data_IF_224840310771
#
_entry.id   IF_224840310771
#
_cell.length_a   1.000
_cell.length_b   1.000
_cell.length_c   1.000
_cell.angle_alpha   90.00
_cell.angle_beta   90.00
_cell.angle_gamma   90.00
#
_symmetry.space_group_name_H-M   'P 1'
#
loop_
_entity.id
_entity.type
_entity.pdbx_description
1 polymer ?
#
# COMPACT_ATOMS: atom_id res chain seq x y z
N UNK A 1 37.14 21.46 -57.03
CA UNK A 1 38.30 22.80 -55.97
C UNK A 1 39.30 23.06 -57.18
N UNK A 2 39.69 24.81 -57.14
CA UNK A 2 41.10 25.54 -57.46
C UNK A 2 41.40 25.90 -56.43
N UNK A 3 42.74 25.99 -56.73
CA UNK A 3 43.64 26.59 -55.39
C UNK A 3 43.59 28.10 -55.90
N UNK A 4 43.87 29.14 -55.09
CA UNK A 4 44.07 30.55 -55.47
C UNK A 4 45.21 31.13 -54.70
N UNK A 5 45.74 30.62 -53.92
CA UNK A 5 46.85 31.35 -52.75
C UNK A 5 47.12 30.17 -51.75
N UNK A 6 48.61 30.38 -51.72
CA UNK A 6 49.36 29.86 -50.76
C UNK A 6 50.06 31.06 -50.07
N UNK A 7 49.79 30.80 -48.53
CA UNK A 7 51.47 31.62 -47.84
C UNK A 7 51.67 30.43 -46.98
N UNK A 8 53.18 30.09 -46.93
CA UNK A 8 54.06 29.57 -45.93
C UNK A 8 55.12 30.23 -45.29
N UNK A 9 55.17 29.97 -43.93
CA UNK A 9 56.24 30.49 -43.27
C UNK A 9 56.67 29.59 -42.45
N UNK A 10 57.60 29.34 -41.86
CA UNK A 10 58.21 27.91 -40.94
C UNK A 10 58.48 26.89 -41.11
N UNK A 11 57.54 26.18 -42.77
CA UNK A 11 57.45 25.00 -42.76
C UNK A 11 58.59 24.40 -43.74
N UNK A 12 59.47 22.85 -43.11
CA UNK A 12 60.27 22.18 -43.52
C UNK A 12 61.60 23.24 -44.48
N UNK A 13 61.46 23.36 -45.75
CA UNK A 13 62.38 23.88 -46.61
C UNK A 13 62.05 25.90 -46.55
N UNK A 14 60.81 26.03 -46.25
CA UNK A 14 60.54 27.79 -46.22
C UNK A 14 60.25 27.97 -44.86
N UNK A 15 61.57 29.04 -44.49
CA UNK A 15 62.03 29.60 -43.41
C UNK A 15 61.40 31.06 -43.14
N UNK A 16 61.02 31.75 -44.21
CA UNK A 16 60.71 33.08 -44.30
C UNK A 16 59.43 33.16 -45.09
N UNK A 17 58.34 34.00 -44.85
CA UNK A 17 57.17 34.30 -45.44
C UNK A 17 57.48 33.98 -46.86
N UNK A 18 56.60 32.90 -47.96
CA UNK A 18 56.52 32.79 -49.37
C UNK A 18 55.36 32.67 -49.49
N UNK A 19 54.71 33.34 -50.47
CA UNK A 19 53.54 33.92 -51.40
C UNK A 19 53.47 32.73 -52.89
N UNK A 20 52.96 31.81 -53.12
CA UNK A 20 52.68 31.15 -54.45
C UNK A 20 51.40 31.29 -54.74
N UNK A 21 50.63 32.36 -55.95
CA UNK A 21 49.85 32.87 -56.37
C UNK A 21 49.42 31.75 -57.48
N UNK A 22 48.05 30.87 -57.13
CA UNK A 22 47.61 29.86 -58.27
C UNK A 22 47.13 30.75 -59.29
N UNK A 23 46.41 31.59 -58.56
CA UNK A 23 45.45 32.37 -59.98
C UNK A 23 46.40 32.69 -61.06
N UNK A 24 47.16 33.31 -61.09
CA UNK A 24 48.18 33.50 -61.62
C UNK A 24 48.67 32.04 -62.36
N UNK A 25 49.33 31.58 -61.80
CA UNK A 25 49.72 30.24 -62.32
C UNK A 25 48.94 29.50 -63.46
N UNK A 26 47.84 29.16 -62.66
CA UNK A 26 46.94 28.47 -63.33
C UNK A 26 45.87 29.29 -64.42
N UNK A 27 46.29 30.06 -64.75
CA UNK A 27 45.81 31.18 -65.95
C UNK A 27 45.72 30.29 -67.29
N UNK A 28 46.86 29.28 -67.54
CA UNK A 28 47.16 28.80 -69.16
C UNK A 28 46.68 27.21 -68.67
N UNK A 29 45.72 26.70 -67.78
CA UNK A 29 45.59 25.36 -67.00
C UNK A 29 46.48 24.65 -66.44
N UNK A 30 47.82 24.85 -67.00
CA UNK A 30 49.10 24.25 -66.67
C UNK A 30 49.88 24.57 -65.90
N UNK A 31 50.85 23.95 -64.77
CA UNK A 31 51.90 24.56 -64.53
C UNK A 31 53.20 23.91 -63.64
N UNK A 32 54.33 24.19 -63.92
CA UNK A 32 54.98 23.11 -63.45
C UNK A 32 56.06 24.17 -61.96
N UNK A 33 56.13 22.94 -61.17
CA UNK A 33 56.96 23.36 -60.16
C UNK A 33 58.54 22.51 -60.32
N UNK A 34 59.59 23.39 -60.48
CA UNK A 34 60.86 22.99 -60.67
C UNK A 34 62.03 23.27 -60.03
N UNK A 35 62.85 22.62 -59.55
CA UNK A 35 63.54 22.53 -58.47
C UNK A 35 64.82 21.62 -58.27
N UNK A 36 65.73 21.70 -57.73
CA UNK A 36 66.70 20.25 -57.03
C UNK A 36 66.19 19.65 -56.52
N UNK A 37 66.57 18.31 -55.62
CA UNK A 37 66.20 17.48 -54.83
C UNK A 37 66.25 18.18 -53.79
N UNK A 38 64.97 18.13 -52.71
CA UNK A 38 65.53 18.97 -51.26
C UNK A 38 64.80 20.44 -51.40
N UNK A 39 64.65 20.73 -52.74
CA UNK A 39 64.49 22.46 -52.44
C UNK A 39 62.98 22.85 -51.98
N UNK A 40 62.46 22.20 -51.47
CA UNK A 40 60.93 22.39 -50.63
C UNK A 40 59.70 21.84 -51.83
N UNK A 41 59.60 21.47 -52.71
CA UNK A 41 59.00 21.36 -53.95
C UNK A 41 57.06 20.39 -53.29
N UNK A 42 57.73 19.06 -52.33
CA UNK A 42 56.80 18.38 -52.13
C UNK A 42 56.63 19.06 -50.83
N UNK A 43 56.86 19.99 -49.99
CA UNK A 43 56.69 20.96 -48.91
C UNK A 43 54.99 21.72 -49.17
N UNK A 44 55.38 22.43 -50.49
CA UNK A 44 54.28 23.26 -51.22
C UNK A 44 52.89 22.21 -51.36
N UNK A 45 52.72 20.92 -51.31
CA UNK A 45 51.88 20.18 -51.19
C UNK A 45 51.42 19.36 -49.66
N UNK A 46 52.69 19.54 -49.10
CA UNK A 46 51.94 19.43 -47.66
C UNK A 46 51.72 20.34 -46.76
N UNK A 47 52.04 21.88 -47.21
CA UNK A 47 51.45 22.67 -47.01
C UNK A 47 49.96 22.81 -47.45
N UNK A 48 49.32 22.52 -48.36
CA UNK A 48 48.16 22.60 -49.21
C UNK A 48 47.66 21.47 -47.49
N UNK A 49 47.84 20.65 -47.92
CA UNK A 49 47.34 18.96 -46.99
C UNK A 49 47.27 19.45 -45.45
N UNK A 50 48.56 20.41 -45.22
CA UNK A 50 48.13 20.57 -43.75
C UNK A 50 47.19 22.17 -43.27
N UNK A 51 47.42 22.42 -43.88
CA UNK A 51 46.24 23.75 -44.16
C UNK A 51 44.80 23.62 -44.34
N UNK A 52 44.25 22.25 -44.60
CA UNK A 52 43.04 21.82 -44.82
C UNK A 52 42.53 21.19 -43.95
N UNK A 53 43.96 20.03 -43.46
CA UNK A 53 43.15 18.72 -42.33
C UNK A 53 44.03 18.97 -41.25
N UNK A 54 45.04 19.53 -40.99
CA UNK A 54 46.00 19.72 -40.09
C UNK A 54 46.62 18.64 -40.27
N UNK A 55 47.20 17.99 -41.09
CA UNK A 55 48.24 16.49 -41.24
C UNK A 55 48.81 16.93 -42.63
N UNK A 56 49.59 16.10 -42.41
CA UNK A 56 50.73 15.98 -43.80
C UNK A 56 50.90 14.39 -44.25
N UNK A 57 50.60 14.25 -45.22
CA UNK A 57 50.84 13.09 -45.99
C UNK A 57 52.27 12.22 -45.48
N UNK A 58 53.01 12.48 -45.16
CA UNK A 58 54.28 11.92 -44.64
C UNK A 58 54.36 11.66 -43.09
N UNK A 59 54.42 10.62 -42.40
CA UNK A 59 54.76 10.15 -41.01
C UNK A 59 55.71 10.69 -40.41
N UNK A 60 56.29 12.05 -41.15
CA UNK A 60 57.34 12.72 -40.41
C UNK A 60 56.38 13.59 -39.09
N UNK A 61 56.95 13.13 -37.76
CA UNK A 61 56.42 14.14 -36.68
C UNK A 61 56.99 15.03 -36.93
N UNK A 62 58.19 16.00 -37.20
CA UNK A 62 58.90 16.85 -37.59
C UNK A 62 58.97 17.60 -38.44
N UNK A 63 58.29 18.96 -38.74
CA UNK A 63 57.51 20.02 -40.03
C UNK A 63 57.88 21.19 -39.69
N UNK A 64 57.82 21.68 -38.44
CA UNK A 64 58.20 23.08 -38.23
C UNK A 64 59.78 23.17 -38.70
N UNK A 65 60.65 23.92 -39.45
CA UNK A 65 61.84 24.25 -39.75
C UNK A 65 62.63 24.35 -38.40
N UNK A 66 63.79 23.62 -38.60
CA UNK A 66 64.36 24.16 -37.14
C UNK A 66 64.85 25.37 -36.74
N UNK A 67 65.30 26.31 -37.69
CA UNK A 67 65.66 27.18 -37.16
C UNK A 67 63.50 28.33 -37.15
N UNK A 68 62.95 27.83 -36.80
CA UNK A 68 61.46 28.55 -36.90
C UNK A 68 61.03 28.01 -35.33
N UNK A 69 60.58 29.25 -34.40
CA UNK A 69 59.84 28.12 -33.57
C UNK A 69 57.92 27.62 -33.39
N UNK A 70 57.80 28.58 -34.73
CA UNK A 70 56.40 28.33 -35.54
C UNK A 70 56.18 28.31 -36.48
N UNK A 71 54.86 28.02 -36.78
CA UNK A 71 54.71 28.03 -38.85
C UNK A 71 53.09 28.62 -38.69
N UNK A 72 53.10 29.24 -39.86
CA UNK A 72 52.18 30.09 -40.47
C UNK A 72 52.17 29.15 -41.97
N UNK A 73 49.85 28.96 -41.89
CA UNK A 73 49.77 28.48 -43.78
C UNK A 73 48.26 29.21 -43.11
N UNK A 74 48.60 30.16 -44.91
CA UNK A 74 47.15 30.60 -45.15
C UNK A 74 47.01 29.70 -46.88
N UNK A 75 45.54 29.09 -46.88
CA UNK A 75 45.06 28.85 -48.01
C UNK A 75 44.22 28.85 -48.32
N UNK A 76 43.91 29.47 -49.79
CA UNK A 76 42.63 29.97 -50.22
C UNK A 76 42.48 29.70 -51.92
N UNK A 77 41.08 29.18 -51.84
CA UNK A 77 40.45 27.81 -52.68
C UNK A 77 39.05 28.49 -53.27
N UNK A 78 38.93 27.50 -54.40
CA UNK A 78 37.04 27.96 -54.74
C UNK A 78 36.83 25.99 -54.56
N UNK A 79 35.53 26.37 -54.72
CA UNK A 79 34.68 25.22 -54.45
C UNK A 79 33.51 25.80 -55.65
N UNK A 80 33.39 25.37 -56.28
CA UNK A 80 31.75 25.27 -56.99
C UNK A 80 32.13 24.68 -59.22
N UNK A 81 30.91 24.67 -59.28
CA UNK A 81 30.61 24.04 -60.53
C UNK A 81 29.99 25.07 -61.63
N UNK A 82 30.57 25.85 -62.84
CA UNK A 82 29.24 26.43 -63.57
C UNK A 82 28.74 27.65 -62.83
N UNK A 83 29.50 28.69 -62.44
CA UNK A 83 29.39 30.19 -62.59
C UNK A 83 28.88 30.42 -60.96
N UNK A 84 29.01 28.86 -59.78
CA UNK A 84 28.55 29.33 -58.26
C UNK A 84 29.50 29.50 -57.67
N UNK A 85 30.84 29.61 -57.79
CA UNK A 85 31.78 29.23 -57.07
C UNK A 85 32.51 30.01 -56.09
N UNK A 86 32.33 29.42 -54.76
CA UNK A 86 32.09 29.97 -53.52
C UNK A 86 34.53 30.16 -53.13
N UNK A 87 34.15 30.76 -52.72
CA UNK A 87 35.77 31.59 -52.01
C UNK A 87 36.23 31.00 -50.53
N UNK A 88 36.89 30.33 -50.37
CA UNK A 88 37.18 29.76 -48.33
C UNK A 88 38.76 30.34 -48.47
N UNK A 89 38.82 30.58 -47.11
CA UNK A 89 40.21 30.66 -46.86
C UNK A 89 40.09 29.61 -45.27
N UNK A 90 41.59 29.01 -45.34
CA UNK A 90 42.16 28.20 -44.05
C UNK A 90 43.26 29.05 -43.53
N UNK A 91 43.23 29.34 -42.09
CA UNK A 91 44.51 29.87 -42.11
C UNK A 91 45.17 28.67 -40.67
N UNK A 92 45.89 28.27 -40.58
CA UNK A 92 46.37 27.43 -39.41
C UNK A 92 47.82 28.06 -38.93
N UNK A 93 48.28 28.32 -37.95
CA UNK A 93 49.75 28.65 -36.67
C UNK A 93 49.47 27.51 -35.77
N UNK A 94 50.89 26.90 -35.76
CA UNK A 94 51.03 26.12 -35.27
C UNK A 94 52.78 26.16 -34.87
N UNK A 95 52.55 26.03 -33.14
CA UNK A 95 53.89 26.40 -32.57
C UNK A 95 54.87 25.31 -32.16
N UNK A 96 55.68 24.39 -31.75
CA UNK A 96 56.26 23.85 -31.19
C UNK A 96 55.72 23.80 -29.58
N UNK A 97 55.50 23.04 -28.89
CA UNK A 97 54.68 22.64 -27.33
C UNK A 97 56.37 22.48 -26.89
N UNK A 98 56.56 23.95 -26.05
CA UNK A 98 57.77 23.32 -24.98
C UNK A 98 57.80 22.67 -23.51
N UNK A 99 56.66 22.04 -23.32
CA UNK A 99 56.01 21.01 -22.62
C UNK A 99 55.92 19.77 -22.77
N UNK A 100 55.44 19.62 -23.72
CA UNK A 100 54.91 17.76 -24.27
C UNK A 100 56.13 17.55 -25.57
N UNK A 101 56.99 18.63 -25.87
CA UNK A 101 58.21 18.19 -27.17
C UNK A 101 56.98 17.66 -28.32
N UNK A 102 55.79 18.00 -28.52
CA UNK A 102 54.73 18.14 -29.67
C UNK A 102 54.87 19.83 -30.28
N UNK A 103 53.41 19.56 -30.95
CA UNK A 103 52.92 20.69 -31.90
C UNK A 103 51.35 21.04 -31.37
N UNK A 104 51.34 22.24 -30.87
CA UNK A 104 50.53 22.97 -30.36
C UNK A 104 49.91 23.81 -31.43
N UNK A 105 48.70 23.78 -31.76
CA UNK A 105 48.06 24.21 -32.77
C UNK A 105 47.83 25.58 -32.08
N UNK A 106 47.63 26.49 -32.67
CA UNK A 106 47.34 27.93 -31.89
C UNK A 106 46.49 28.94 -32.87
N UNK A 107 46.38 28.64 -33.72
CA UNK A 107 45.37 29.21 -34.57
C UNK A 107 44.76 28.26 -35.66
N UNK A 108 43.64 28.05 -35.38
CA UNK A 108 42.85 27.37 -36.64
C UNK A 108 41.41 27.95 -37.26
N UNK A 109 41.35 28.53 -38.27
CA UNK A 109 40.14 28.95 -38.94
C UNK A 109 39.85 28.91 -40.49
N UNK A 110 38.49 28.62 -40.64
CA UNK A 110 37.97 28.51 -41.87
C UNK A 110 37.05 29.48 -42.22
N UNK A 111 36.76 30.38 -43.10
CA UNK A 111 36.13 31.48 -43.54
C UNK A 111 35.94 31.02 -45.07
N UNK A 112 34.82 31.82 -45.34
CA UNK A 112 34.09 31.78 -46.56
C UNK A 112 34.14 33.39 -47.32
N UNK A 113 34.51 33.66 -48.38
CA UNK A 113 34.30 35.01 -48.80
C UNK A 113 33.25 35.45 -49.52
N UNK A 114 32.44 35.54 -48.95
CA UNK A 114 31.01 36.29 -49.60
C UNK A 114 30.52 37.53 -50.26
N UNK A 115 29.57 37.63 -50.83
CA UNK A 115 29.49 39.35 -51.10
C UNK A 115 29.69 40.36 -50.15
N UNK A 116 29.19 40.17 -48.62
CA UNK A 116 29.01 40.88 -47.78
C UNK A 116 29.98 41.37 -47.09
N UNK A 117 31.83 40.09 -47.48
CA UNK A 117 32.70 40.12 -46.68
C UNK A 117 32.72 38.99 -46.22
N UNK A 118 33.44 38.54 -45.28
CA UNK A 118 34.20 37.60 -44.93
C UNK A 118 33.30 36.59 -43.82
N UNK A 119 32.63 35.65 -43.94
CA UNK A 119 31.65 34.61 -42.87
C UNK A 119 33.12 33.62 -42.16
N UNK A 120 32.85 33.73 -41.17
CA UNK A 120 33.88 32.73 -40.42
C UNK A 120 32.90 31.56 -40.06
N UNK A 121 33.38 29.88 -40.10
CA UNK A 121 32.73 29.19 -40.15
C UNK A 121 33.15 28.06 -39.42
N UNK A 122 34.46 28.03 -39.04
CA UNK A 122 34.91 26.97 -37.60
C UNK A 122 36.05 27.81 -37.19
N UNK A 123 36.73 27.87 -35.80
CA UNK A 123 37.61 28.23 -35.14
C UNK A 123 38.77 27.78 -34.42
N UNK A 124 38.36 26.60 -34.36
CA UNK A 124 38.84 25.12 -33.63
C UNK A 124 39.16 24.18 -34.27
N UNK A 125 40.67 23.57 -34.06
CA UNK A 125 40.99 22.97 -35.51
C UNK A 125 40.65 21.81 -35.40
N UNK A 126 39.44 20.83 -34.70
CA UNK A 126 38.86 19.49 -35.28
C UNK A 126 37.89 20.11 -35.59
N UNK A 127 37.14 21.14 -35.57
CA UNK A 127 36.03 21.68 -36.28
C UNK A 127 35.89 22.31 -37.59
N UNK A 128 37.31 22.93 -37.82
CA UNK A 128 38.09 23.44 -39.12
C UNK A 128 37.92 21.82 -40.27
N UNK A 129 38.55 20.92 -39.49
CA UNK A 129 39.15 19.37 -40.22
C UNK A 129 37.77 18.91 -40.50
N UNK A 130 36.49 19.07 -39.63
CA UNK A 130 35.06 18.67 -39.99
C UNK A 130 34.89 19.02 -41.39
N UNK A 131 34.73 20.80 -40.89
CA UNK A 131 33.78 21.63 -41.97
C UNK A 131 34.49 21.06 -43.02
N UNK A 132 36.13 20.84 -43.66
CA UNK A 132 36.85 20.59 -44.70
C UNK A 132 35.69 19.63 -44.93
N UNK A 133 36.32 18.53 -44.35
CA UNK A 133 35.23 17.19 -44.86
C UNK A 133 33.82 17.13 -45.27
N UNK A 134 33.03 18.22 -45.00
CA UNK A 134 31.78 17.98 -45.02
C UNK A 134 32.19 19.32 -46.23
N UNK A 135 32.48 20.39 -46.61
CA UNK A 135 33.00 21.05 -47.89
C UNK A 135 32.99 21.01 -49.20
N UNK A 136 34.42 19.44 -49.07
CA UNK A 136 34.43 18.98 -50.05
C UNK A 136 34.25 17.65 -50.45
N UNK A 137 34.18 16.92 -49.05
CA UNK A 137 33.48 15.74 -49.55
C UNK A 137 34.28 14.31 -49.47
N UNK A 138 35.52 14.69 -48.92
CA UNK A 138 36.75 14.24 -49.07
C UNK A 138 37.87 14.20 -47.56
N UNK A 139 38.44 12.91 -46.95
CA UNK A 139 39.01 13.05 -46.24
C UNK A 139 40.04 13.14 -46.25
N UNK A 140 41.10 13.46 -45.75
CA UNK A 140 42.56 13.94 -45.89
C UNK A 140 43.19 12.73 -46.65
N UNK A 141 42.85 11.42 -46.51
CA UNK A 141 43.47 10.22 -46.97
C UNK A 141 43.00 10.25 -48.66
N UNK A 142 41.67 10.68 -48.89
CA UNK A 142 40.95 10.81 -50.02
C UNK A 142 41.94 11.58 -50.92
N UNK A 143 41.83 12.70 -50.08
CA UNK A 143 42.11 14.11 -51.09
C UNK A 143 43.94 14.20 -51.63
N UNK A 144 44.90 13.27 -50.52
CA UNK A 144 45.62 12.88 -50.83
C UNK A 144 46.25 11.77 -51.93
N UNK A 145 44.87 10.98 -52.41
CA UNK A 145 44.60 10.03 -53.21
C UNK A 145 44.37 10.62 -54.55
N UNK A 146 43.31 11.57 -54.44
CA UNK A 146 41.99 11.82 -55.79
C UNK A 146 42.70 13.07 -55.80
N UNK A 147 42.74 14.29 -55.24
CA UNK A 147 43.31 16.29 -55.80
C UNK A 147 44.74 16.16 -55.72
N UNK A 148 45.52 15.77 -54.75
CA UNK A 148 46.92 16.17 -54.39
C UNK A 148 47.57 14.84 -54.18
N UNK A 149 48.55 14.09 -55.42
CA UNK A 149 49.31 13.11 -55.47
C UNK A 149 50.80 13.20 -54.91
N UNK A 150 50.72 12.67 -53.74
CA UNK A 150 52.40 12.76 -53.66
C UNK A 150 53.00 11.92 -54.04
N UNK A 151 54.42 12.12 -54.35
CA UNK A 151 55.34 10.43 -55.24
C UNK A 151 54.18 9.71 -54.57
N UNK A 152 54.71 8.24 -55.34
CA UNK A 152 54.62 6.99 -54.82
C UNK A 152 53.25 6.88 -54.49
N UNK A 153 52.24 7.83 -54.06
CA UNK A 153 51.10 7.40 -53.46
C UNK A 153 50.25 7.17 -54.34
N UNK A 154 50.07 7.36 -55.47
CA UNK A 154 49.15 7.13 -56.71
C UNK A 154 49.49 5.40 -56.73
N UNK A 155 50.46 4.99 -56.61
CA UNK A 155 50.04 3.11 -56.48
C UNK A 155 48.90 2.67 -55.39
N UNK A 156 49.46 3.17 -54.15
CA UNK A 156 48.53 3.33 -53.34
C UNK A 156 46.94 3.46 -53.82
N UNK A 157 46.67 4.20 -54.56
CA UNK A 157 45.09 4.17 -55.10
C UNK A 157 44.58 3.02 -55.73
N UNK A 158 45.78 2.18 -56.77
CA UNK A 158 45.32 1.15 -57.57
C UNK A 158 45.35 -0.04 -56.80
N UNK A 159 46.41 -0.30 -55.67
CA UNK A 159 46.13 -1.32 -54.65
C UNK A 159 44.63 -1.71 -53.69
N UNK A 160 44.18 -0.16 -53.86
CA UNK A 160 43.19 -0.32 -52.44
C UNK A 160 41.67 -1.52 -53.48
N UNK A 161 41.50 -2.25 -52.44
CA UNK A 161 40.75 -3.21 -52.65
C UNK A 161 39.49 -3.66 -51.84
N UNK A 162 38.06 -4.08 -52.88
CA UNK A 162 37.05 -4.50 -51.36
C UNK A 162 36.41 -3.55 -50.83
N UNK A 163 36.45 -3.33 -49.88
CA UNK A 163 35.41 -2.13 -48.90
C UNK A 163 36.01 -0.57 -49.23
N UNK A 164 36.98 -0.75 -49.03
CA UNK A 164 37.96 0.68 -49.23
C UNK A 164 38.32 1.16 -50.48
N UNK A 165 38.44 0.79 -51.42
CA UNK A 165 38.14 1.18 -52.62
C UNK A 165 36.48 1.74 -53.04
N UNK A 166 35.64 0.84 -52.42
CA UNK A 166 33.93 1.05 -52.26
C UNK A 166 33.85 2.16 -51.75
N UNK A 167 33.61 2.73 -50.13
CA UNK A 167 33.84 3.80 -49.49
C UNK A 167 34.79 5.40 -49.49
N UNK A 168 35.82 5.01 -50.45
CA UNK A 168 36.44 6.02 -51.21
C UNK A 168 35.97 6.62 -52.18
N UNK A 169 35.55 5.18 -53.18
CA UNK A 169 34.47 5.73 -54.55
C UNK A 169 33.18 6.80 -54.59
N UNK A 170 32.51 6.17 -53.51
CA UNK A 170 31.48 6.46 -52.43
C UNK A 170 31.78 7.99 -52.00
N UNK A 171 32.50 8.27 -51.63
CA UNK A 171 33.00 9.82 -51.34
C UNK A 171 33.22 10.69 -52.45
N UNK A 172 34.25 10.17 -53.33
CA UNK A 172 34.55 11.03 -54.10
C UNK A 172 33.57 11.63 -55.66
N UNK A 173 32.27 10.34 -55.17
CA UNK A 173 31.47 10.63 -56.41
C UNK A 173 30.25 11.36 -55.82
N UNK A 174 30.34 11.38 -54.12
CA UNK A 174 29.27 11.67 -53.57
C UNK A 174 27.75 11.14 -53.53
N UNK A 175 27.77 9.75 -53.37
CA UNK A 175 27.25 8.75 -53.17
C UNK A 175 27.34 7.97 -51.76
N UNK A 176 27.61 8.98 -50.88
CA UNK A 176 26.99 8.38 -49.65
C UNK A 176 25.96 8.45 -49.04
N UNK A 177 24.71 8.87 -49.49
CA UNK A 177 23.63 9.14 -49.26
C UNK A 177 23.00 7.90 -49.96
N UNK A 178 23.90 6.76 -50.34
CA UNK A 178 22.91 5.29 -51.15
C UNK A 178 24.11 4.26 -50.73
N UNK A 179 25.38 4.77 -50.05
CA UNK A 179 25.93 3.94 -49.54
C UNK A 179 26.02 3.19 -48.04
N UNK A 180 26.55 4.07 -47.59
CA UNK A 180 27.37 4.12 -45.85
C UNK A 180 25.84 4.40 -45.04
N UNK A 181 25.56 5.87 -45.46
CA UNK A 181 24.42 6.43 -44.93
C UNK A 181 23.14 5.88 -44.65
N UNK A 182 23.11 5.25 -45.82
CA UNK A 182 21.50 4.19 -46.11
C UNK A 182 21.90 3.14 -45.44
N UNK A 183 23.13 2.27 -45.28
CA UNK A 183 23.34 1.19 -44.47
C UNK A 183 23.40 1.09 -43.63
N UNK A 184 23.92 2.14 -42.67
CA UNK A 184 23.54 2.95 -41.12
C UNK A 184 21.77 2.90 -40.91
N UNK A 185 21.09 3.68 -41.40
CA UNK A 185 19.81 4.05 -41.50
C UNK A 185 18.38 2.38 -41.48
N UNK A 186 19.36 1.74 -42.06
CA UNK A 186 18.75 0.19 -42.77
C UNK A 186 18.91 -0.72 -41.59
N UNK A 187 19.89 -0.38 -41.02
CA UNK A 187 20.94 -1.14 -39.78
C UNK A 187 19.64 -1.04 -38.47
N UNK A 188 19.66 1.16 -38.24
CA UNK A 188 19.08 1.41 -37.82
C UNK A 188 17.59 0.83 -37.52
N UNK A 189 16.54 0.96 -38.51
CA UNK A 189 15.61 0.33 -38.42
C UNK A 189 15.47 -1.20 -38.30
N UNK A 190 16.23 -1.72 -38.92
CA UNK A 190 16.04 -3.35 -38.98
C UNK A 190 16.13 -3.33 -36.87
N UNK A 191 17.07 -3.10 -36.38
CA UNK A 191 16.88 -2.94 -34.72
C UNK A 191 15.96 -2.80 -34.42
N UNK A 192 15.36 -1.52 -34.76
CA UNK A 192 13.90 -0.86 -33.99
C UNK A 192 13.14 -2.15 -34.30
N UNK A 193 12.53 -2.62 -35.43
CA UNK A 193 11.83 -3.60 -35.48
C UNK A 193 11.85 -4.82 -34.89
N UNK A 194 13.58 -5.30 -34.70
CA UNK A 194 13.76 -6.25 -34.16
C UNK A 194 13.40 -6.24 -32.43
N UNK A 195 13.72 -5.22 -32.19
CA UNK A 195 12.92 -5.04 -30.97
C UNK A 195 11.91 -5.00 -30.19
N UNK A 196 10.56 -4.23 -31.13
CA UNK A 196 9.20 -4.36 -30.90
C UNK A 196 8.85 -5.55 -31.10
N UNK A 197 9.25 -6.75 -32.08
CA UNK A 197 9.08 -8.18 -32.29
C UNK A 197 9.05 -8.55 -31.15
N UNK A 198 10.93 -8.65 -30.61
CA UNK A 198 11.17 -9.27 -29.29
C UNK A 198 9.57 -9.15 -28.17
N UNK A 199 10.02 -7.60 -28.10
CA UNK A 199 8.94 -7.19 -27.12
C UNK A 199 7.21 -7.85 -27.14
N UNK A 200 6.68 -7.91 -28.67
CA UNK A 200 5.69 -8.01 -28.72
C UNK A 200 5.46 -9.80 -28.38
N UNK A 201 7.12 -10.40 -28.58
CA UNK A 201 6.67 -12.34 -29.02
C UNK A 201 6.98 -12.32 -26.98
N UNK A 202 7.69 -11.45 -26.30
CA UNK A 202 7.32 -11.69 -24.90
C UNK A 202 6.03 -11.66 -23.78
N UNK A 203 5.26 -10.53 -24.74
CA UNK A 203 4.16 -10.01 -24.39
C UNK A 203 3.19 -11.65 -24.82
N UNK A 204 3.20 -12.00 -25.68
CA UNK A 204 2.66 -13.37 -26.03
C UNK A 204 3.34 -14.76 -25.42
N UNK A 205 4.08 -15.08 -25.31
CA UNK A 205 5.00 -15.88 -23.94
C UNK A 205 4.33 -16.11 -22.60
N UNK A 206 3.95 -14.47 -22.12
CA UNK A 206 3.37 -14.73 -20.99
C UNK A 206 2.11 -15.35 -21.28
N UNK A 207 1.78 -15.39 -22.36
CA UNK A 207 0.07 -16.27 -22.88
C UNK A 207 0.41 -17.41 -23.24
N UNK A 208 1.14 -18.24 -23.60
CA UNK A 208 1.52 -19.44 -23.79
C UNK A 208 0.37 -20.51 -23.40
N UNK A 209 -0.32 -20.93 -23.98
CA UNK A 209 -1.39 -21.79 -23.79
C UNK A 209 -2.88 -21.37 -23.37
N UNK A 210 -2.84 -19.80 -23.67
CA UNK A 210 -4.16 -19.34 -23.89
C UNK A 210 -4.50 -19.48 -25.62
N UNK A 211 -4.81 -20.65 -26.11
CA UNK A 211 -5.26 -20.89 -27.04
C UNK A 211 -7.07 -20.66 -27.33
N UNK A 212 -7.34 -20.57 -28.04
CA UNK A 212 -8.81 -20.08 -28.03
C UNK A 212 -10.09 -21.47 -27.81
N UNK A 213 -9.12 -22.53 -27.87
CA UNK A 213 -9.84 -23.76 -27.50
C UNK A 213 -9.68 -23.57 -26.40
N UNK A 214 -8.73 -23.38 -25.23
CA UNK A 214 -8.49 -23.62 -23.66
C UNK A 214 -9.27 -22.67 -23.49
N UNK A 215 -9.83 -21.06 -23.96
CA UNK A 215 -10.27 -20.04 -23.63
C UNK A 215 -11.74 -20.45 -23.36
N UNK A 216 -12.19 -20.98 -24.70
CA UNK A 216 -13.82 -21.50 -25.26
C UNK A 216 -13.91 -23.14 -23.73
N UNK A 217 -13.10 -23.85 -23.67
CA UNK A 217 -13.31 -24.90 -22.58
C UNK A 217 -13.63 -23.83 -21.17
N UNK A 218 -12.19 -23.29 -20.72
CA UNK A 218 -12.36 -22.36 -19.44
C UNK A 218 -13.86 -21.18 -19.21
N UNK A 219 -14.81 -21.15 -20.63
CA UNK A 219 -15.94 -19.96 -20.31
C UNK A 219 -17.04 -21.30 -20.52
N UNK A 220 -16.83 -22.68 -21.10
CA UNK A 220 -17.85 -23.48 -20.37
C UNK A 220 -18.24 -23.88 -18.60
N UNK A 221 -16.68 -24.58 -18.46
CA UNK A 221 -16.20 -25.01 -16.76
C UNK A 221 -16.78 -23.67 -16.44
N UNK A 222 -16.84 -22.32 -16.21
CA UNK A 222 -17.39 -21.22 -15.72
C UNK A 222 -18.76 -21.40 -15.68
N UNK A 223 -19.74 -21.89 -16.71
CA UNK A 223 -21.10 -21.54 -16.69
C UNK A 223 -21.51 -22.52 -16.14
N UNK A 224 -20.80 -23.90 -16.34
CA UNK A 224 -21.28 -25.08 -15.39
C UNK A 224 -20.92 -24.48 -14.08
N UNK A 225 -20.16 -24.18 -13.62
CA UNK A 225 -19.77 -23.54 -11.88
C UNK A 225 -20.70 -22.70 -11.34
N UNK A 226 -21.35 -21.83 -12.35
CA UNK A 226 -22.17 -20.68 -11.92
C UNK A 226 -23.78 -21.28 -11.49
N UNK A 227 -23.90 -21.90 -12.44
CA UNK A 227 -24.87 -22.98 -12.04
C UNK A 227 -24.74 -23.79 -11.03
N UNK A 228 -24.09 -24.31 -11.03
CA UNK A 228 -24.24 -25.27 -9.49
C UNK A 228 -24.15 -24.55 -8.22
N UNK A 229 -23.15 -23.31 -8.58
CA UNK A 229 -23.40 -21.93 -7.23
C UNK A 229 -24.96 -21.46 -7.27
N UNK A 230 -25.72 -21.47 -8.44
CA UNK A 230 -26.66 -20.97 -7.99
C UNK A 230 -27.47 -22.15 -7.68
N UNK A 231 -27.71 -23.22 -7.87
CA UNK A 231 -28.29 -24.35 -7.35
C UNK A 231 -28.12 -24.56 -5.43
N UNK A 232 -26.81 -24.50 -5.31
CA UNK A 232 -26.70 -24.66 -3.90
C UNK A 232 -26.71 -23.67 -2.90
N UNK A 233 -27.14 -22.56 -3.81
CA UNK A 233 -27.45 -21.27 -2.99
C UNK A 233 -29.13 -21.40 -2.52
N UNK A 234 -29.77 -21.64 -3.68
CA UNK A 234 -31.38 -22.27 -3.32
C UNK A 234 -31.54 -23.43 -2.48
N UNK A 235 -30.55 -24.14 -2.45
CA UNK A 235 -30.77 -25.33 -1.18
C UNK A 235 -30.43 -24.99 -0.14
N UNK A 236 -29.09 -23.98 -0.13
CA UNK A 236 -29.14 -23.40 1.31
C UNK A 236 -30.12 -22.72 1.75
N UNK A 237 -30.93 -21.55 1.27
CA UNK A 237 -32.00 -20.72 1.37
C UNK A 237 -33.37 -21.99 1.72
N UNK A 238 -33.32 -22.74 1.28
CA UNK A 238 -34.47 -23.89 1.70
C UNK A 238 -34.20 -24.28 2.88
N UNK A 239 -32.78 -24.82 3.48
CA UNK A 239 -32.69 -25.50 4.71
C UNK A 239 -32.03 -24.77 5.74
N UNK A 240 -32.32 -22.91 5.35
CA UNK A 240 -31.92 -22.21 6.28
C UNK A 240 -33.49 -21.72 7.01
N UNK A 241 -34.44 -21.88 5.61
CA UNK A 241 -35.84 -21.73 6.32
C UNK A 241 -36.37 -22.69 7.04
N UNK A 242 -36.45 -23.94 6.55
CA UNK A 242 -36.61 -24.99 7.75
C UNK A 242 -36.27 -25.05 9.14
N UNK A 243 -34.66 -24.86 9.40
CA UNK A 243 -34.01 -24.70 10.30
C UNK A 243 -34.98 -23.29 11.12
N UNK A 244 -34.85 -22.25 10.48
CA UNK A 244 -35.48 -21.13 11.51
C UNK A 244 -37.59 -21.84 11.88
N UNK A 245 -38.00 -22.62 11.15
CA UNK A 245 -39.35 -22.89 11.41
C UNK A 245 -39.16 -24.42 12.46
N UNK A 246 -38.26 -25.44 12.38
CA UNK A 246 -38.04 -26.18 13.48
C UNK A 246 -37.52 -25.46 14.58
N UNK A 247 -36.71 -24.61 14.53
CA UNK A 247 -36.31 -23.58 15.66
C UNK A 247 -37.63 -23.00 16.44
N UNK A 248 -38.63 -22.21 15.75
CA UNK A 248 -39.40 -21.50 16.83
C UNK A 248 -40.88 -22.78 16.88
N UNK A 249 -40.84 -24.16 16.52
CA UNK A 249 -41.25 -25.23 17.16
C UNK A 249 -40.84 -25.59 18.58
N UNK A 250 -39.16 -25.56 18.21
CA UNK A 250 -38.75 -26.23 19.30
C UNK A 250 -38.90 -25.25 20.57
N UNK A 251 -38.61 -24.29 20.37
CA UNK A 251 -39.12 -22.66 21.15
C UNK A 251 -40.72 -23.13 22.00
N UNK A 252 -41.46 -22.76 21.41
CA UNK A 252 -42.89 -23.49 21.31
C UNK A 252 -43.00 -24.72 22.52
N UNK A 253 -42.29 -25.06 21.99
CA UNK A 253 -42.11 -27.16 22.87
C UNK A 253 -41.68 -26.52 24.78
N UNK A 254 -40.72 -25.62 24.45
CA UNK A 254 -40.20 -25.22 25.44
C UNK A 254 -41.34 -24.29 26.63
N UNK A 255 -41.62 -23.43 25.70
CA UNK A 255 -42.73 -22.44 26.49
C UNK A 255 -44.01 -23.37 26.72
N UNK A 256 -44.62 -24.07 26.13
CA UNK A 256 -45.30 -25.56 26.80
C UNK A 256 -44.91 -26.63 27.91
N UNK A 257 -43.85 -26.75 27.93
CA UNK A 257 -43.45 -27.31 28.70
C UNK A 257 -43.10 -26.67 30.36
N UNK A 258 -43.04 -25.17 30.31
CA UNK A 258 -42.81 -24.47 31.55
C UNK A 258 -44.36 -23.97 31.37
N UNK A 259 -45.50 -24.05 30.80
CA UNK A 259 -46.53 -23.80 31.17
C UNK A 259 -47.30 -24.75 31.63
N UNK A 260 -47.12 -26.12 31.10
CA UNK A 260 -47.14 -27.20 32.01
C UNK A 260 -46.62 -27.60 33.35
N UNK A 261 -45.97 -27.36 33.70
CA UNK A 261 -44.98 -27.51 34.81
C UNK A 261 -45.89 -26.31 35.78
N UNK A 262 -45.88 -25.14 35.54
CA UNK A 262 -46.71 -23.93 35.85
C UNK A 262 -47.97 -24.37 36.39
N UNK A 263 -48.72 -25.04 35.36
CA UNK A 263 -50.28 -25.56 36.02
C UNK A 263 -49.84 -26.72 36.49
N UNK A 264 -49.30 -27.79 36.89
CA UNK A 264 -48.96 -28.59 38.01
C UNK A 264 -49.00 -28.04 39.54
N UNK A 265 -47.82 -26.84 39.56
CA UNK A 265 -47.64 -26.75 40.58
C UNK A 265 -48.94 -25.75 41.10
N UNK A 266 -49.42 -25.34 40.34
CA UNK A 266 -51.07 -24.29 40.55
C UNK A 266 -52.14 -25.28 41.19
N UNK A 267 -52.18 -26.77 40.46
CA UNK A 267 -53.02 -27.56 40.25
C UNK A 267 -52.54 -28.14 41.94
N UNK A 268 -51.12 -28.24 42.45
CA UNK A 268 -50.94 -28.57 43.90
C UNK A 268 -51.26 -27.68 44.69
N UNK A 269 -51.05 -26.14 44.52
CA UNK A 269 -51.84 -25.41 45.32
C UNK A 269 -53.51 -25.20 45.66
N UNK A 270 -53.62 -25.48 44.80
CA UNK A 270 -55.43 -25.72 44.52
C UNK A 270 -55.84 -26.86 45.43
N UNK A 271 -55.17 -27.85 45.93
CA UNK A 271 -55.64 -29.24 46.41
C UNK A 271 -55.21 -28.39 48.07
N UNK A 272 -54.22 -27.96 48.05
CA UNK A 272 -53.96 -26.90 49.39
C UNK A 272 -54.70 -26.49 49.87
N UNK A 273 -55.36 -25.52 48.74
CA UNK A 273 -56.97 -23.99 49.15
C UNK A 273 -57.58 -25.20 49.79
N UNK A 274 -58.03 -26.17 49.01
CA UNK A 274 -59.47 -26.96 48.91
C UNK A 274 -58.92 -27.42 50.29
N UNK A 275 -58.13 -28.03 50.72
CA UNK A 275 -57.59 -28.73 52.40
C UNK A 275 -57.76 -27.52 53.26
N UNK A 276 -57.33 -26.30 53.08
CA UNK A 276 -57.67 -25.82 54.52
C UNK A 276 -58.65 -24.79 54.45
N UNK A 277 -59.59 -24.71 53.24
CA UNK A 277 -61.30 -24.54 53.14
C UNK A 277 -61.55 -25.44 54.14
N UNK A 278 -61.56 -26.80 53.54
CA UNK A 278 -62.36 -27.99 55.08
C UNK A 278 -62.08 -27.21 55.97
N UNK A 279 -60.47 -27.50 56.51
CA UNK A 279 -60.40 -27.21 57.48
C UNK A 279 -60.54 -25.73 58.75
N UNK A 280 -61.10 -24.87 57.81
CA UNK A 280 -61.18 -23.96 58.33
C UNK A 280 -63.20 -24.11 58.35
N UNK A 281 -63.70 -24.84 57.76
CA UNK A 281 -64.80 -25.25 57.87
C UNK A 281 -65.39 -25.70 59.04
N UNK A 282 -64.34 -27.22 59.59
CA UNK A 282 -64.32 -27.43 60.42
C UNK A 282 -63.88 -26.30 61.78
N UNK A 283 -63.28 -25.50 62.05
CA UNK A 283 -62.58 -24.59 62.57
C UNK A 283 -64.19 -23.89 63.14
N UNK A 284 -64.58 -23.53 61.60
CA UNK A 284 -65.92 -22.55 62.21
C UNK A 284 -66.98 -23.08 62.59
N UNK A 285 -67.12 -24.59 62.50
CA UNK A 285 -67.89 -25.28 63.85
C UNK A 285 -67.64 -25.29 64.75
N UNK A 286 -66.42 -26.03 65.24
CA UNK A 286 -65.54 -25.84 66.43
C UNK A 286 -65.78 -24.11 67.25
N UNK A 287 -65.97 -23.30 66.67
CA UNK A 287 -65.99 -21.91 67.06
C UNK A 287 -67.19 -21.57 67.50
N UNK A 288 -68.58 -22.20 66.90
CA UNK A 288 -70.30 -22.36 67.01
C UNK A 288 -69.91 -23.07 68.86
N UNK A 289 -69.43 -24.18 68.80
CA UNK A 289 -69.68 -24.99 69.80
C UNK A 289 -69.02 -24.31 71.22
N UNK A 290 -67.84 -23.80 70.75
CA UNK A 290 -66.50 -23.40 71.71
C UNK A 290 -67.44 -22.49 73.08
N UNK A 291 -68.13 -21.58 72.45
CA UNK A 291 -68.86 -20.49 74.03
C UNK A 291 -69.86 -21.22 74.87
N UNK A 292 -70.39 -22.92 74.62
CA UNK A 292 -71.11 -23.73 75.06
C UNK A 292 -70.12 -24.55 76.00
N UNK A 293 -68.99 -24.98 75.32
CA UNK A 293 -68.05 -25.34 75.89
C UNK A 293 -67.74 -24.43 77.35
N UNK A 294 -67.07 -23.61 77.02
CA UNK A 294 -67.03 -22.34 77.89
C UNK A 294 -68.07 -22.00 79.13
N UNK A 295 -69.12 -22.16 78.64
CA UNK A 295 -69.70 -21.83 79.89
C UNK A 295 -69.86 -22.84 80.89
N UNK A 296 -70.04 -24.12 80.03
CA UNK A 296 -70.06 -25.56 81.03
C UNK A 296 -69.07 -25.59 81.84
N UNK A 297 -67.86 -25.14 81.19
CA UNK A 297 -66.52 -25.15 82.12
C UNK A 297 -66.48 -24.02 82.82
N UNK A 298 -67.18 -23.28 82.78
CA UNK A 298 -67.45 -22.17 84.08
C UNK A 298 -68.93 -22.80 84.85
N UNK A 299 -69.88 -23.18 84.54
CA UNK A 299 -70.97 -24.11 85.26
C UNK A 299 -70.24 -24.93 86.43
N UNK A 300 -69.20 -25.80 85.84
CA UNK A 300 -68.63 -26.67 86.84
C UNK A 300 -68.14 -26.16 87.78
N UNK A 301 -67.40 -25.29 87.36
CA UNK A 301 -66.07 -24.56 88.18
C UNK A 301 -67.44 -23.76 89.60
N UNK A 302 -68.51 -23.46 89.19
CA UNK A 302 -69.25 -22.87 90.18
C UNK A 302 -70.11 -24.12 90.71
N UNK A 303 -70.38 -25.20 89.98
CA UNK A 303 -70.76 -26.13 91.19
C UNK A 303 -69.89 -26.67 92.08
N UNK A 304 -69.05 -27.05 91.45
CA UNK A 304 -67.53 -27.35 92.62
C UNK A 304 -67.34 -26.37 93.78
N UNK A 305 -67.51 -25.10 93.47
CA UNK A 305 -67.58 -23.77 94.68
C UNK A 305 -68.92 -24.11 95.35
N UNK A 306 -69.87 -24.46 95.00
CA UNK A 306 -71.79 -24.09 96.01
C UNK A 306 -71.79 -25.63 96.66
N UNK A 307 -70.52 -27.13 96.38
CA UNK A 307 -70.57 -28.18 96.70
C UNK A 307 -69.82 -28.00 98.46
N UNK A 308 -68.61 -27.23 97.74
CA UNK A 308 -67.79 -26.63 98.83
C UNK A 308 -68.72 -25.92 99.97
N UNK A 309 -69.69 -24.36 99.54
CA UNK A 309 -70.32 -23.86 100.40
C UNK A 309 -71.30 -24.44 100.92
N UNK A 310 -72.13 -25.88 100.86
CA UNK A 310 -72.91 -26.62 101.57
C UNK A 310 -72.23 -27.19 102.19
N UNK A 311 -71.04 -28.10 102.09
CA UNK A 311 -70.40 -29.01 103.10
C UNK A 311 -70.13 -27.85 104.44
N UNK A 312 -69.86 -26.70 104.03
CA UNK A 312 -69.72 -25.68 105.06
C UNK A 312 -70.90 -25.28 105.91
N UNK A 313 -71.89 -24.86 105.06
CA UNK A 313 -73.07 -24.64 105.54
C UNK A 313 -73.80 -25.72 106.79
N UNK A 314 -73.33 -27.00 105.64
CA UNK A 314 -73.98 -28.08 106.74
C UNK A 314 -73.16 -28.42 107.89
N UNK A 315 -72.14 -27.79 107.59
CA UNK A 315 -71.34 -28.26 109.45
C UNK A 315 -71.60 -27.24 110.22
N UNK A 316 -71.96 -26.15 109.53
CA UNK A 316 -72.42 -24.66 110.97
C UNK A 316 -73.68 -24.86 111.23
N UNK A 317 -74.59 -25.62 110.54
CA UNK A 317 -75.94 -26.06 111.02
C UNK A 317 -75.68 -27.31 111.99
N UNK A 318 -75.05 -28.23 111.93
CA UNK A 318 -74.81 -29.34 112.97
C UNK A 318 -74.55 -28.93 114.29
N UNK A 319 -73.33 -27.72 113.74
CA UNK A 319 -72.88 -27.43 115.44
C UNK A 319 -73.87 -26.78 116.37
N UNK A 320 -74.60 -25.94 114.93
CA UNK A 320 -76.24 -24.62 115.59
C UNK A 320 -76.99 -26.04 116.33
N UNK A 321 -77.29 -27.12 115.75
CA UNK A 321 -78.32 -27.95 116.44
C UNK A 321 -77.69 -28.45 117.74
N UNK A 322 -76.34 -28.70 117.98
CA UNK A 322 -75.61 -29.50 118.92
C UNK A 322 -76.04 -28.02 120.13
N UNK A 323 -75.77 -26.79 119.90
CA UNK A 323 -75.68 -25.85 121.11
C UNK A 323 -77.50 -26.05 121.54
N UNK A 324 -78.40 -25.87 120.41
CA UNK A 324 -79.72 -26.09 120.66
C UNK A 324 -79.99 -26.91 121.95
N UNK A 325 -79.93 -28.27 121.10
CA UNK A 325 -80.07 -29.16 122.19
C UNK A 325 -79.50 -29.20 124.04
N UNK A 326 -78.07 -28.85 123.18
CA UNK A 326 -77.70 -28.36 125.22
C UNK A 326 -78.55 -27.14 125.52
N UNK A 327 -79.31 -26.26 125.36
CA UNK A 327 -79.88 -25.18 125.58
C UNK A 327 -80.99 -25.35 126.32
N UNK A 328 -81.65 -26.49 125.56
CA UNK A 328 -83.16 -27.28 126.06
C UNK A 328 -82.88 -28.30 127.16
N UNK A 329 -81.63 -28.63 127.10
CA UNK A 329 -81.66 -29.62 128.48
C UNK A 329 -81.06 -29.00 129.35
N UNK A 330 -81.03 -27.41 129.74
CA UNK A 330 -80.43 -26.40 130.35
C UNK A 330 -81.67 -26.13 131.31
N UNK A 331 -82.47 -25.68 130.05
CA UNK A 331 -83.95 -24.90 130.64
C UNK A 331 -84.69 -26.39 131.32
N UNK A 332 -85.15 -27.22 130.95
CA UNK A 332 -85.86 -28.44 131.47
C UNK A 332 -85.09 -28.93 132.79
N UNK A 333 -83.74 -28.25 133.30
CA UNK A 333 -83.33 -28.70 135.03
C UNK A 333 -83.82 -27.41 135.49
N UNK A 334 -84.15 -26.81 134.94
CA UNK A 334 -84.50 -25.21 135.82
C UNK A 334 -86.01 -24.83 136.11
N UNK A 335 -87.07 -25.76 135.21
CA UNK A 335 -88.42 -26.18 135.57
C UNK A 335 -88.43 -26.99 136.59
N UNK A 336 -87.42 -28.29 136.68
CA UNK A 336 -87.87 -29.07 137.76
C UNK A 336 -87.51 -28.56 139.21
N UNK A 337 -86.12 -27.73 139.02
CA UNK A 337 -86.02 -26.99 140.37
C UNK A 337 -87.15 -26.31 140.98
N UNK A 338 -87.87 -25.60 139.91
CA UNK A 338 -89.33 -24.53 140.38
C UNK A 338 -90.28 -25.18 141.12
N UNK A 339 -90.79 -26.79 140.33
CA UNK A 339 -91.37 -27.15 140.75
C UNK A 339 -91.82 -28.00 142.08
N UNK A 340 -90.16 -28.43 142.49
CA UNK A 340 -89.97 -28.67 143.74
C UNK A 340 -89.78 -27.96 145.18
N UNK A 341 -89.03 -26.62 144.62
CA UNK A 341 -89.43 -25.39 146.04
C UNK A 341 -90.43 -24.95 146.22
N UNK A 342 -91.91 -24.30 145.34
CA UNK A 342 -92.56 -23.84 145.45
C UNK A 342 -93.53 -24.56 146.46
N UNK A 343 -94.24 -25.91 146.34
CA UNK A 343 -94.60 -26.40 147.26
C UNK A 343 -93.92 -26.44 148.79
N UNK A 344 -92.50 -26.51 149.67
CA UNK A 344 -92.06 -26.16 150.31
C UNK A 344 -92.58 -25.08 151.15
N UNK A 345 -92.80 -23.64 150.15
CA UNK A 345 -92.50 -22.54 150.94
C UNK A 345 -94.25 -22.44 151.08
N UNK A 346 -94.95 -22.81 149.95
CA UNK A 346 -96.36 -22.71 150.20
C UNK A 346 -96.85 -23.44 151.84
N UNK A 347 -96.70 -24.51 152.12
CA UNK A 347 -96.68 -24.93 153.07
C UNK A 347 -96.42 -24.79 154.79
N UNK A 348 -95.25 -23.77 154.01
CA UNK A 348 -94.36 -23.01 155.51
C UNK A 348 -95.33 -22.19 156.08
N UNK A 349 -96.23 -21.43 154.92
CA UNK A 349 -97.08 -19.88 154.56
C UNK A 349 -98.49 -20.48 155.38
N UNK A 350 -98.90 -21.93 155.20
CA UNK A 350 -100.17 -22.05 155.36
C UNK A 350 -99.76 -22.34 157.06
N UNK A 351 -98.99 -22.98 157.53
CA UNK A 351 -98.80 -23.32 159.31
C UNK A 351 -98.73 -22.25 159.82
N UNK A 352 -98.41 -21.48 159.37
CA UNK A 352 -98.06 -19.54 159.95
C UNK A 352 -99.10 -19.18 160.21
N UNK A 353 -100.42 -19.19 159.23
CA UNK A 353 -101.97 -18.41 159.40
C UNK A 353 -102.65 -19.44 160.14
N UNK A 354 -102.51 -20.63 161.15
CA UNK A 354 -103.44 -20.81 161.90
C UNK A 354 -102.65 -20.63 163.28
N UNK A 355 -102.51 -19.85 163.73
CA UNK A 355 -102.70 -19.04 164.82
C UNK A 355 -104.16 -18.26 165.07
N UNK A 356 -104.58 -18.29 166.24
CA UNK A 356 -105.86 -17.95 166.87
C UNK A 356 -107.22 -18.78 166.42
#
# INVERSE_FOLDING_TARGET
MRPLKLKIAGLNSFVEEQIIDFEVLTEKGLFGIFGPTGSGKSTIIDAITLSMYGKIPRNSKDFINTQSTSMSLTYQFEIGVDGARKRYIVERNVKRDAKSGGYKTTLARLREIGESGERVLAEKDREVQQKIVDLIGLTAEDFTRSVVLPQGKFSEFLKLTGKERRDMLERIFGLEKYGSKLLVRIRDVKREKSNLLNEVNAKLSQHEGVTKEALEDLKKKFEILKEEEKTLKEQKDKLDKEREKLKGIWEKQQELNQFLHKKEVLDQQLKEIEDKKEKLKKAEKALSVKPYIDSLVETEKKLILNQKDVEKYSKELEEAEKLLEKVEKEYEASLKEKEEKIPLIIEKEERLKKGF
#
